data_IF_614599361193
#
_entry.id   IF_614599361193
#
_cell.length_a   1.000
_cell.length_b   1.000
_cell.length_c   1.000
_cell.angle_alpha   90.00
_cell.angle_beta   90.00
_cell.angle_gamma   90.00
#
_symmetry.space_group_name_H-M   'P 1'
#
loop_
_entity.id
_entity.type
_entity.pdbx_description
1 polymer ?
#
# COMPACT_ATOMS: atom_id res chain seq x y z
N UNK A 1 17.93 0.20 -8.20
CA UNK A 1 16.22 0.81 -7.43
C UNK A 1 15.68 -0.63 -7.04
N UNK A 2 15.37 -0.50 -5.93
CA UNK A 2 14.52 -2.00 -5.35
C UNK A 2 13.56 -2.22 -5.77
N UNK A 3 12.54 -3.74 -6.19
CA UNK A 3 11.57 -3.80 -6.47
C UNK A 3 10.43 -2.72 -6.26
N UNK A 4 10.44 -2.99 -4.96
CA UNK A 4 9.54 -2.11 -3.77
C UNK A 4 9.70 -0.61 -4.04
N UNK A 5 10.65 0.48 -4.58
CA UNK A 5 10.71 1.50 -4.72
C UNK A 5 9.99 2.04 -6.36
N UNK A 6 10.11 1.32 -7.21
CA UNK A 6 9.78 1.06 -8.46
C UNK A 6 8.49 1.21 -8.38
N UNK A 7 7.91 0.34 -7.47
CA UNK A 7 6.23 0.05 -7.26
C UNK A 7 6.04 1.75 -6.31
N UNK A 8 6.62 1.88 -5.62
CA UNK A 8 5.79 3.05 -5.00
C UNK A 8 5.74 4.44 -5.97
N UNK A 9 7.30 4.84 -7.09
CA UNK A 9 6.85 5.11 -7.75
C UNK A 9 5.64 5.00 -8.98
N UNK A 10 5.25 4.32 -9.09
CA UNK A 10 4.43 3.80 -10.11
C UNK A 10 2.71 3.84 -9.96
N UNK A 11 2.71 3.71 -7.59
CA UNK A 11 1.45 4.07 -7.26
C UNK A 11 1.71 6.26 -7.11
N UNK A 12 2.27 6.79 -6.98
CA UNK A 12 2.65 8.13 -6.96
C UNK A 12 1.91 8.32 -8.40
N UNK A 13 2.54 7.88 -9.25
CA UNK A 13 2.44 8.50 -10.40
C UNK A 13 1.12 8.54 -11.01
N UNK A 14 0.48 6.84 -10.73
CA UNK A 14 -1.24 6.87 -10.89
C UNK A 14 -2.09 7.84 -9.99
N UNK A 15 -1.51 8.47 -8.75
CA UNK A 15 -2.27 8.71 -8.00
C UNK A 15 -2.34 10.21 -8.56
N UNK A 16 -1.69 10.84 -8.73
CA UNK A 16 -0.51 12.16 -9.45
C UNK A 16 -1.45 12.81 -10.51
N UNK A 17 -1.96 11.94 -11.33
CA UNK A 17 -1.77 11.67 -13.10
C UNK A 17 -3.64 11.56 -13.15
N UNK A 18 -4.35 10.51 -12.13
CA UNK A 18 -5.75 10.47 -11.74
C UNK A 18 -5.91 11.54 -11.08
N UNK A 19 -5.40 12.40 -10.14
CA UNK A 19 -5.76 13.63 -9.75
C UNK A 19 -6.16 14.63 -10.71
N UNK A 20 -4.33 15.17 -11.99
CA UNK A 20 -4.50 15.97 -12.46
C UNK A 20 -5.69 15.88 -13.72
N UNK A 21 -6.27 14.80 -13.92
CA UNK A 21 -6.91 14.04 -15.27
C UNK A 21 -9.05 14.63 -14.71
N UNK A 22 -8.73 14.71 -13.18
CA UNK A 22 -10.21 14.85 -12.59
C UNK A 22 -10.92 13.64 -12.60
N UNK A 23 -11.17 12.64 -13.27
CA UNK A 23 -11.97 11.71 -13.00
C UNK A 23 -11.25 10.48 -12.78
N UNK A 24 -9.43 10.59 -11.98
CA UNK A 24 -9.26 9.64 -11.11
C UNK A 24 -8.97 8.43 -11.73
N UNK A 25 -8.71 8.53 -13.33
CA UNK A 25 -8.06 7.85 -13.91
C UNK A 25 -6.53 7.93 -14.76
N UNK A 26 -6.03 6.95 -14.54
CA UNK A 26 -4.68 7.36 -15.51
C UNK A 26 -4.68 6.35 -16.70
N UNK A 27 -4.67 7.26 -17.78
CA UNK A 27 -4.34 7.12 -19.31
C UNK A 27 -3.28 6.25 -19.75
N UNK A 28 -3.79 5.55 -21.26
CA UNK A 28 -2.81 4.73 -21.59
C UNK A 28 -1.74 5.73 -22.14
N UNK A 29 -1.42 6.80 -22.64
CA UNK A 29 -0.75 7.83 -23.20
C UNK A 29 0.13 8.32 -22.16
N UNK A 30 -0.04 8.26 -20.62
CA UNK A 30 0.04 8.90 -19.72
C UNK A 30 1.60 8.22 -19.06
N UNK A 31 1.21 7.06 -19.61
CA UNK A 31 2.52 5.57 -18.88
C UNK A 31 3.44 5.28 -19.65
N UNK A 32 4.97 5.65 -19.50
CA UNK A 32 5.80 4.40 -20.18
C UNK A 32 5.07 2.81 -20.32
N UNK A 33 5.65 2.11 -21.29
CA UNK A 33 5.55 0.69 -21.14
C UNK A 33 5.92 -0.19 -20.43
N UNK A 34 7.34 0.15 -19.32
CA UNK A 34 7.82 -0.85 -18.63
C UNK A 34 6.85 -0.62 -17.40
N UNK A 35 5.89 0.28 -17.35
CA UNK A 35 5.22 0.63 -16.08
C UNK A 35 3.53 -0.38 -16.12
N UNK A 36 3.44 -0.44 -17.53
CA UNK A 36 2.44 -1.21 -17.43
C UNK A 36 2.57 -3.00 -17.12
N UNK A 37 3.66 -3.04 -17.28
CA UNK A 37 4.05 -4.99 -16.75
C UNK A 37 3.83 -4.64 -15.03
N UNK A 38 3.94 -3.49 -14.25
CA UNK A 38 4.38 -3.81 -13.00
C UNK A 38 2.64 -3.01 -12.79
N UNK A 39 1.67 -2.39 -13.27
CA UNK A 39 0.47 -2.22 -13.10
C UNK A 39 -0.13 -3.37 -13.14
N UNK A 40 0.22 -4.13 -14.39
CA UNK A 40 -0.83 -5.85 -14.18
C UNK A 40 -0.53 -6.43 -12.83
N UNK A 41 0.91 -5.94 -12.41
CA UNK A 41 1.28 -6.83 -10.88
C UNK A 41 0.98 -6.29 -9.85
N UNK A 42 0.62 -5.12 -9.93
CA UNK A 42 -0.47 -4.25 -8.80
C UNK A 42 -1.62 -4.74 -9.01
N UNK A 43 -2.29 -4.53 -9.90
CA UNK A 43 -3.88 -5.36 -9.90
C UNK A 43 -3.80 -6.48 -9.62
N UNK A 44 -3.32 -7.63 -9.79
CA UNK A 44 -3.30 -8.99 -9.42
C UNK A 44 -3.12 -8.87 -7.62
N UNK A 45 -2.86 -7.75 -7.11
CA UNK A 45 -2.74 -7.89 -5.83
C UNK A 45 -3.68 -6.99 -4.77
N UNK A 46 -4.71 -6.51 -6.38
CA UNK A 46 -5.42 -5.48 -5.24
C UNK A 46 -5.11 -4.42 -5.20
N UNK A 47 -4.10 -3.64 -5.62
CA UNK A 47 -3.42 -2.25 -4.80
C UNK A 47 -4.05 -1.37 -6.44
N UNK A 48 -4.22 -1.63 -7.16
CA UNK A 48 -4.66 -1.08 -8.72
C UNK A 48 -5.67 -1.49 -9.08
N UNK A 49 -6.66 -0.89 -9.46
CA UNK A 49 -7.79 -1.39 -10.66
C UNK A 49 -7.87 -1.09 -11.87
N UNK A 50 -8.01 -1.87 -12.88
CA UNK A 50 -7.84 -1.96 -14.13
C UNK A 50 -9.74 -1.20 -14.82
N UNK A 51 -9.61 -0.01 -15.40
CA UNK A 51 -10.96 0.12 -16.06
C UNK A 51 -11.53 -0.97 -16.80
N UNK A 52 -12.37 -1.66 -16.57
CA UNK A 52 -13.61 -2.05 -17.41
C UNK A 52 -13.72 -1.95 -18.81
N UNK A 53 -14.45 -2.43 -19.36
CA UNK A 53 -15.04 -2.27 -21.24
C UNK A 53 -16.13 -0.87 -20.97
N UNK A 54 -16.81 -0.92 -19.89
CA UNK A 54 -17.89 0.09 -19.62
C UNK A 54 -16.96 1.34 -19.03
N UNK A 55 -16.69 1.54 -18.44
CA UNK A 55 -15.44 2.34 -18.12
C UNK A 55 -14.50 2.64 -18.83
N UNK A 56 -13.91 2.26 -19.62
CA UNK A 56 -13.55 2.38 -20.93
C UNK A 56 -13.72 3.85 -22.13
N UNK A 57 -15.00 3.00 -22.33
CA UNK A 57 -16.00 3.71 -23.23
C UNK A 57 -16.35 5.27 -23.04
N UNK A 58 -16.86 5.06 -21.19
CA UNK A 58 -17.06 5.90 -20.97
C UNK A 58 -15.89 7.47 -21.03
N UNK A 59 -14.62 6.83 -20.48
CA UNK A 59 -13.57 7.33 -20.71
C UNK A 59 -12.82 8.18 -22.02
N UNK A 60 -13.56 6.98 -23.12
CA UNK A 60 -12.75 7.44 -24.34
C UNK A 60 -13.74 8.49 -25.15
N UNK A 61 -15.27 8.76 -24.48
CA UNK A 61 -15.82 9.65 -25.04
C UNK A 61 -15.40 11.07 -24.45
N UNK A 62 -14.98 11.01 -23.06
CA UNK A 62 -14.88 12.50 -22.52
C UNK A 62 -13.05 12.85 -23.00
N UNK A 63 -12.38 12.04 -23.56
CA UNK A 63 -11.71 12.37 -24.05
C UNK A 63 -11.08 12.53 -25.58
N UNK A 64 -12.60 12.20 -26.03
CA UNK A 64 -12.50 12.06 -27.29
C UNK A 64 -11.69 11.36 -28.67
N UNK A 65 -10.91 10.54 -27.80
CA UNK A 65 -10.28 9.43 -28.49
C UNK A 65 -10.17 7.81 -27.72
N UNK A 66 -9.79 7.15 -28.40
CA UNK A 66 -9.99 5.68 -28.09
C UNK A 66 -8.65 5.34 -26.33
N UNK A 67 -9.25 5.33 -25.53
CA UNK A 67 -8.77 4.90 -24.70
C UNK A 67 -8.21 3.35 -24.45
N UNK A 68 -7.29 2.80 -24.66
CA UNK A 68 -7.12 1.13 -24.66
C UNK A 68 -7.03 0.82 -23.05
N UNK A 69 -6.36 1.33 -22.39
CA UNK A 69 -6.12 0.48 -20.56
C UNK A 69 -6.00 2.42 -19.92
N UNK A 70 -7.08 1.88 -18.75
CA UNK A 70 -7.08 3.07 -17.85
C UNK A 70 -6.82 2.48 -16.33
N UNK A 71 -6.24 2.75 -15.44
CA UNK A 71 -6.12 2.47 -14.10
C UNK A 71 -5.93 3.50 -13.22
N UNK A 72 -6.62 3.22 -12.14
CA UNK A 72 -6.55 4.26 -10.93
C UNK A 72 -6.23 3.24 -9.25
N UNK A 73 -5.92 3.57 -8.67
CA UNK A 73 -5.30 3.14 -7.15
C UNK A 73 -7.06 3.04 -6.52
N UNK A 74 -6.83 1.71 -5.72
CA UNK A 74 -7.56 1.34 -5.58
C UNK A 74 -7.73 1.55 -3.81
N UNK A 75 -8.99 1.80 -2.57
CA UNK A 75 -8.61 2.00 -1.36
C UNK A 75 -7.35 1.79 -0.39
N UNK A 76 -7.81 0.50 -1.09
CA UNK A 76 -6.28 -0.50 -0.45
C UNK A 76 -4.82 -0.07 -0.90
N UNK A 77 -4.82 0.21 -2.02
CA UNK A 77 -3.16 0.94 -2.92
C UNK A 77 -3.16 2.55 -2.35
N UNK A 78 -4.03 3.37 -2.00
CA UNK A 78 -3.88 4.46 -1.33
C UNK A 78 -3.45 4.46 -0.06
N UNK A 79 -3.96 3.88 0.46
CA UNK A 79 -3.73 3.13 2.02
C UNK A 79 -2.03 2.29 2.01
N UNK A 80 -1.76 1.18 0.90
CA UNK A 80 -0.42 1.13 0.43
C UNK A 80 0.81 2.18 0.10
N UNK A 81 0.16 3.05 -0.73
CA UNK A 81 1.07 4.09 -1.11
C UNK A 81 1.06 5.32 0.31
N UNK A 82 0.61 5.16 0.81
CA UNK A 82 0.73 6.12 2.13
C UNK A 82 1.21 5.44 3.44
N UNK A 83 1.28 3.79 3.64
CA UNK A 83 1.81 3.64 4.43
C UNK A 83 3.95 3.21 3.75
N UNK A 84 4.01 3.26 2.30
CA UNK A 84 4.69 3.22 2.14
C UNK A 84 5.61 4.35 1.70
N UNK A 85 5.39 5.72 1.76
CA UNK A 85 5.96 6.69 1.87
C UNK A 85 6.35 7.34 3.51
N UNK A 86 5.65 6.66 4.29
CA UNK A 86 5.97 6.96 5.88
C UNK A 86 6.72 5.92 6.42
N UNK A 87 7.51 4.90 5.90
CA UNK A 87 7.69 3.60 6.33
C UNK A 87 9.65 4.31 6.77
N UNK A 88 10.14 3.99 8.03
CA UNK A 88 11.48 4.13 7.97
C UNK A 88 11.99 3.06 7.04
N UNK A 89 13.12 3.31 5.87
CA UNK A 89 13.25 1.96 5.37
C UNK A 89 13.63 0.93 5.92
N UNK A 90 12.81 -0.43 5.67
CA UNK A 90 12.94 -1.71 6.27
C UNK A 90 12.55 -2.49 5.04
N UNK A 91 13.30 -3.87 5.22
CA UNK A 91 13.08 -5.15 4.26
C UNK A 91 11.60 -5.37 4.92
N UNK A 92 11.22 -6.02 3.42
CA UNK A 92 9.44 -6.84 3.98
C UNK A 92 9.63 -8.09 4.52
N UNK A 93 8.72 -8.53 5.45
CA UNK A 93 8.28 -9.59 6.10
C UNK A 93 7.20 -10.38 4.99
N UNK A 94 7.16 -11.65 4.98
CA UNK A 94 6.41 -12.66 4.11
C UNK A 94 4.81 -12.87 4.66
N UNK A 95 3.79 -12.70 4.27
CA UNK A 95 2.87 -12.77 4.78
C UNK A 95 2.19 -13.71 5.22
N UNK A 96 1.48 -14.22 5.40
CA UNK A 96 0.03 -15.36 5.35
C UNK A 96 -1.10 -15.17 7.58
N UNK A 97 -2.32 -14.56 7.47
CA UNK A 97 -2.82 -14.96 8.26
C UNK A 97 -4.33 -15.64 8.12
N UNK A 98 -5.25 -16.21 8.74
CA UNK A 98 -5.42 -16.97 10.27
C UNK A 98 -5.95 -17.76 9.89
N UNK A 99 -6.59 -18.87 11.40
CA UNK A 99 -8.09 -18.18 11.91
C UNK A 99 -8.43 -18.61 13.05
N UNK A 100 -7.37 -17.95 14.07
CA UNK A 100 -7.79 -18.42 15.68
C UNK A 100 -6.52 -17.31 16.18
N UNK A 101 -7.18 -16.17 16.88
CA UNK A 101 -6.31 -14.98 17.56
C UNK A 101 -4.92 -16.41 18.18
N UNK A 102 -3.61 -16.15 17.73
CA UNK A 102 -2.27 -16.40 18.27
C UNK A 102 -1.85 -15.20 18.93
N UNK A 103 -0.99 -14.94 19.99
CA UNK A 103 -0.24 -14.20 20.88
C UNK A 103 1.29 -14.29 19.04
N UNK A 104 1.28 -13.07 18.64
CA UNK A 104 2.68 -13.05 17.96
C UNK A 104 3.60 -12.32 18.32
N UNK A 105 5.27 -13.16 18.38
CA UNK A 105 6.57 -12.72 18.95
C UNK A 105 6.60 -11.21 17.95
N UNK A 106 6.69 -10.41 18.08
CA UNK A 106 6.90 -8.95 17.02
C UNK A 106 8.42 -8.52 17.22
N UNK A 107 9.44 -8.70 16.32
CA UNK A 107 11.13 -8.29 16.78
C UNK A 107 10.72 -6.40 16.23
N UNK A 108 11.81 -5.80 17.73
CA UNK A 108 11.08 -4.49 16.95
C UNK A 108 10.93 -3.89 15.89
N UNK A 109 12.24 -4.14 14.65
CA UNK A 109 11.65 -3.78 14.00
C UNK A 109 9.92 -3.98 12.99
N UNK A 110 9.41 -4.51 13.08
CA UNK A 110 8.22 -5.17 12.98
C UNK A 110 7.34 -4.55 14.07
N UNK A 111 7.85 -4.00 15.28
CA UNK A 111 7.02 -3.28 16.19
C UNK A 111 7.05 -1.85 15.88
N UNK A 112 7.79 -1.33 15.15
CA UNK A 112 8.48 -0.13 14.86
C UNK A 112 7.06 0.38 13.80
N UNK A 113 7.21 -0.73 12.75
CA UNK A 113 6.54 -0.53 11.76
C UNK A 113 4.75 -0.49 12.08
N UNK A 114 4.52 -1.10 12.88
CA UNK A 114 2.95 -1.40 13.44
C UNK A 114 2.66 0.26 14.00
N UNK A 115 3.82 0.67 14.89
CA UNK A 115 3.67 2.06 15.20
C UNK A 115 3.50 3.03 14.29
N UNK A 116 4.29 2.96 13.30
CA UNK A 116 4.02 3.55 12.22
C UNK A 116 2.26 3.57 11.55
N UNK A 117 1.84 2.42 11.30
CA UNK A 117 0.76 2.25 10.37
C UNK A 117 -0.75 2.73 11.71
N UNK A 118 -0.42 2.20 12.89
CA UNK A 118 -1.58 3.43 13.60
C UNK A 118 -1.57 4.27 13.79
N UNK A 119 -0.34 5.30 13.75
CA UNK A 119 0.19 6.24 13.66
C UNK A 119 -0.76 7.00 12.33
N UNK A 120 -1.18 6.54 11.31
CA UNK A 120 -1.60 6.58 10.26
C UNK A 120 -3.44 6.59 10.13
N UNK A 121 -3.86 6.24 11.29
CA UNK A 121 -5.48 5.38 11.08
C UNK A 121 -6.32 6.95 10.80
N UNK A 122 -6.07 8.37 11.21
CA UNK A 122 -6.61 9.45 10.44
C UNK A 122 -6.73 9.82 8.87
N UNK A 123 -5.36 8.92 7.97
CA UNK A 123 -5.24 9.24 6.81
C UNK A 123 -5.55 7.86 5.91
N UNK A 124 -5.62 6.56 6.41
CA UNK A 124 -5.91 5.41 5.83
C UNK A 124 -7.56 5.98 5.18
N UNK A 125 -7.73 4.97 4.15
CA UNK A 125 -9.22 5.33 4.12
C UNK A 125 -10.20 3.83 4.31
N UNK A 126 -9.39 2.44 5.00
CA UNK A 126 -9.53 1.61 5.50
C UNK A 126 -9.24 1.68 6.85
N UNK A 127 -10.01 1.47 7.46
CA UNK A 127 -9.25 1.76 9.14
C UNK A 127 -9.05 0.71 9.85
N UNK A 128 -8.20 0.73 10.45
CA UNK A 128 -7.17 -0.71 11.16
C UNK A 128 -8.25 -1.18 11.82
N UNK A 129 -8.28 -2.22 12.72
CA UNK A 129 -8.82 -3.48 13.43
C UNK A 129 -9.03 -2.58 14.12
N UNK A 130 -10.28 -2.49 15.40
CA UNK A 130 -10.45 -1.79 16.61
C UNK A 130 -9.98 -2.62 17.68
N UNK A 131 -9.22 -1.72 18.24
CA UNK A 131 -8.68 -1.82 19.16
C UNK A 131 -7.01 -2.02 19.25
N UNK A 132 -6.58 -2.27 17.61
CA UNK A 132 -5.20 -2.56 17.16
C UNK A 132 -4.71 -1.58 17.81
N UNK A 133 -4.74 -0.22 17.74
CA UNK A 133 -3.96 1.17 18.54
C UNK A 133 -3.46 0.71 20.01
N UNK A 134 -4.64 0.51 20.44
CA UNK A 134 -4.59 0.26 22.11
C UNK A 134 -3.90 -0.67 22.00
N UNK A 135 -3.67 -2.14 21.91
CA UNK A 135 -2.99 -3.36 21.46
C UNK A 135 -1.65 -3.03 21.40
N UNK A 136 -1.38 -2.08 20.34
CA UNK A 136 0.44 -1.80 20.02
C UNK A 136 0.71 -0.71 21.14
N UNK A 137 -0.09 -0.04 21.59
CA UNK A 137 0.16 1.19 22.96
C UNK A 137 0.95 0.22 24.21
N UNK A 138 -0.33 -0.73 24.32
CA UNK A 138 -0.17 -1.99 25.58
C UNK A 138 0.72 -3.01 25.55
N UNK A 139 1.68 -3.19 24.21
CA UNK A 139 2.19 -4.31 23.77
C UNK A 139 3.74 -4.43 24.84
N UNK A 140 4.00 -5.12 25.13
CA UNK A 140 5.28 -5.26 26.08
C UNK A 140 6.41 -5.42 25.03
N UNK A 141 7.21 -4.42 25.51
CA UNK A 141 8.78 -4.67 24.93
C UNK A 141 9.77 -5.66 25.65
N UNK A 142 9.89 -7.09 25.57
CA UNK A 142 10.48 -7.81 25.67
C UNK A 142 12.16 -7.49 25.36
N UNK A 143 12.42 -6.38 26.42
CA UNK A 143 13.79 -6.11 26.32
C UNK A 143 14.34 -7.30 26.92
N UNK A 144 15.34 -8.80 26.70
CA UNK A 144 16.18 -9.40 27.35
C UNK A 144 17.20 -8.51 28.18
N UNK A 145 16.49 -8.73 29.60
CA UNK A 145 17.36 -7.88 30.68
C UNK A 145 18.85 -8.55 31.11
N UNK A 146 19.56 -7.91 30.30
CA UNK A 146 20.85 -8.37 30.48
C UNK A 146 21.53 -8.71 32.03
N UNK A 147 21.17 -10.20 32.31
CA UNK A 147 21.34 -11.25 33.14
C UNK A 147 22.53 -11.12 33.65
N UNK A 148 23.85 -10.47 34.30
CA UNK A 148 24.81 -10.85 35.15
C UNK A 148 24.22 -11.54 35.95
N UNK A 149 25.33 -12.87 36.47
CA UNK A 149 25.03 -13.28 37.81
C UNK A 149 26.38 -14.20 37.28
N UNK A 150 27.03 -13.95 38.66
CA UNK A 150 28.10 -14.71 38.97
C UNK A 150 27.90 -16.01 39.06
N UNK A 151 29.26 -16.47 38.27
CA UNK A 151 30.38 -17.37 39.43
C UNK A 151 31.88 -17.47 38.95
#
# INVERSE_FOLDING_TARGET
MRSWERALSVLEALRERGQAAGHGWTLDTELLPPHQQQVNALESQGVVELACREDRAELSALEGRPVRWAARLTPYGHDTLAYGCSRPRAEPPPSEAAPDRQPVELIPSQMAALRVFVGLTGQLRVPPADGLAEQVRTARVITESSGGGCI
#
